data_IF_407345484676
#
_entry.id   IF_407345484676
#
_cell.length_a   1.000
_cell.length_b   1.000
_cell.length_c   1.000
_cell.angle_alpha   90.00
_cell.angle_beta   90.00
_cell.angle_gamma   90.00
#
_symmetry.space_group_name_H-M   'P 1'
#
loop_
_entity.id
_entity.type
_entity.pdbx_description
1 polymer ?
#
# COMPACT_ATOMS: atom_id res chain seq x y z
N UNK A 1 -2.33 15.18 21.64
CA UNK A 1 -2.19 13.74 21.23
C UNK A 1 -0.41 13.15 21.18
N UNK A 2 0.20 14.32 20.84
CA UNK A 2 2.17 13.83 21.02
C UNK A 2 2.07 13.14 22.42
N UNK A 3 2.10 13.26 23.44
CA UNK A 3 2.33 12.88 24.54
C UNK A 3 1.65 11.40 24.96
N UNK A 4 1.03 10.37 23.65
CA UNK A 4 0.92 9.39 24.14
C UNK A 4 2.02 8.19 24.24
N UNK A 5 3.46 8.58 22.95
CA UNK A 5 4.89 7.88 23.48
C UNK A 5 5.84 8.16 24.51
N UNK A 6 5.28 9.21 25.61
CA UNK A 6 5.82 9.33 26.63
C UNK A 6 5.21 8.48 27.43
N UNK A 7 3.37 8.53 27.63
CA UNK A 7 2.84 8.06 28.35
C UNK A 7 2.51 6.68 28.37
N UNK A 8 2.59 6.09 27.03
CA UNK A 8 3.33 4.75 26.92
C UNK A 8 4.37 3.84 27.04
N UNK A 9 5.46 4.71 27.07
CA UNK A 9 6.96 4.48 27.88
C UNK A 9 6.68 4.23 29.30
N UNK A 10 6.30 5.68 30.11
CA UNK A 10 6.14 5.42 31.47
C UNK A 10 5.12 4.26 32.13
N UNK A 11 4.02 3.60 31.53
CA UNK A 11 3.12 3.08 31.74
C UNK A 11 4.10 1.19 31.78
N UNK A 12 4.75 1.18 30.11
CA UNK A 12 5.46 -0.25 30.04
C UNK A 12 6.57 0.09 30.73
N UNK A 13 7.31 0.73 31.38
CA UNK A 13 8.55 0.79 31.97
C UNK A 13 7.86 0.48 33.33
N UNK A 14 7.23 0.90 34.04
CA UNK A 14 6.60 0.67 35.38
C UNK A 14 6.08 -0.87 35.32
N UNK A 15 5.72 -1.85 34.61
CA UNK A 15 5.49 -2.84 34.84
C UNK A 15 6.61 -4.14 34.37
N UNK A 16 7.28 -4.57 35.51
CA UNK A 16 8.07 -5.60 35.22
C UNK A 16 8.11 -6.30 34.01
N UNK A 17 6.41 -7.07 33.42
CA UNK A 17 6.38 -8.41 32.92
C UNK A 17 6.79 -7.77 31.36
N UNK A 18 6.78 -6.27 31.56
CA UNK A 18 7.47 -5.75 29.75
C UNK A 18 9.04 -5.66 29.92
N UNK A 19 9.90 -5.70 28.36
CA UNK A 19 10.77 -5.24 28.42
C UNK A 19 10.81 -3.88 28.45
N UNK A 20 11.86 -3.13 29.19
CA UNK A 20 11.77 -1.58 29.00
C UNK A 20 12.55 -1.11 27.29
N UNK A 21 13.14 -2.31 26.76
CA UNK A 21 12.91 -1.90 24.96
C UNK A 21 11.98 -2.22 24.75
N UNK A 22 10.15 -2.31 24.91
CA UNK A 22 9.03 -2.34 24.45
C UNK A 22 8.99 -1.40 24.63
N UNK A 23 8.99 -0.52 25.92
CA UNK A 23 8.71 0.68 26.62
C UNK A 23 9.14 2.17 25.75
N UNK A 24 10.70 1.57 24.79
CA UNK A 24 11.51 2.68 24.65
C UNK A 24 10.69 2.41 22.99
N UNK A 25 10.41 0.91 22.34
CA UNK A 25 9.66 1.45 21.24
C UNK A 25 8.44 2.09 21.20
N UNK A 26 7.95 1.94 22.03
CA UNK A 26 6.59 2.76 22.36
C UNK A 26 6.89 4.68 22.43
N UNK A 27 7.98 4.50 23.46
CA UNK A 27 8.84 5.75 23.25
C UNK A 27 8.72 6.97 21.60
N UNK A 28 9.65 5.60 20.75
CA UNK A 28 10.69 6.18 19.61
C UNK A 28 9.56 6.07 18.50
N UNK A 29 8.49 5.26 18.55
CA UNK A 29 7.55 4.40 17.44
C UNK A 29 7.08 6.10 16.10
N UNK A 30 7.28 7.22 17.38
CA UNK A 30 6.90 8.63 15.79
C UNK A 30 7.88 9.52 16.05
N UNK A 31 9.32 8.97 16.04
CA UNK A 31 10.52 9.42 15.37
C UNK A 31 10.67 9.14 14.40
N UNK A 32 11.50 10.00 13.58
CA UNK A 32 11.64 9.96 12.16
C UNK A 32 13.24 9.95 11.85
N UNK A 33 13.68 9.42 10.82
CA UNK A 33 15.50 9.40 10.48
C UNK A 33 16.05 10.83 10.32
N UNK A 34 15.18 11.98 10.19
CA UNK A 34 15.28 13.49 9.56
C UNK A 34 15.26 14.36 11.31
N UNK A 35 14.53 13.64 12.15
CA UNK A 35 14.55 14.46 13.52
C UNK A 35 13.57 15.11 13.69
N UNK A 36 12.86 15.18 12.66
CA UNK A 36 11.28 15.84 12.64
C UNK A 36 10.11 15.37 13.61
N UNK A 37 10.31 13.75 14.12
CA UNK A 37 9.91 13.25 14.61
C UNK A 37 9.18 13.86 15.77
N UNK A 38 8.72 13.08 17.23
CA UNK A 38 8.58 13.21 18.58
C UNK A 38 8.65 11.97 19.10
N UNK A 39 8.50 12.04 20.52
CA UNK A 39 8.63 13.20 21.16
C UNK A 39 9.96 14.04 21.43
N UNK A 40 11.17 13.13 21.10
CA UNK A 40 12.83 13.62 21.65
C UNK A 40 13.42 14.55 20.11
N UNK A 41 12.80 14.11 18.97
CA UNK A 41 13.23 14.57 17.88
C UNK A 41 14.63 14.45 17.42
N UNK A 42 14.86 13.11 17.90
CA UNK A 42 16.48 12.13 17.70
C UNK A 42 16.21 11.72 15.97
N UNK A 43 17.30 11.53 15.88
CA UNK A 43 17.25 11.21 14.39
C UNK A 43 18.46 9.83 14.26
N UNK A 44 18.12 9.33 12.78
CA UNK A 44 18.87 8.78 12.21
C UNK A 44 19.38 7.32 13.88
N UNK A 45 20.99 7.11 13.99
CA UNK A 45 21.05 6.07 14.68
C UNK A 45 20.64 5.67 15.99
N UNK A 46 20.24 7.12 16.12
CA UNK A 46 19.60 7.02 17.52
C UNK A 46 18.10 6.60 18.03
N UNK A 47 17.65 6.27 16.95
CA UNK A 47 16.54 5.49 16.86
C UNK A 47 16.54 4.02 17.08
N UNK A 48 15.87 3.51 17.73
CA UNK A 48 16.24 1.64 17.72
C UNK A 48 15.63 0.97 16.41
N UNK A 49 16.50 0.16 15.79
CA UNK A 49 16.27 0.07 15.23
C UNK A 49 15.02 -0.96 15.21
N UNK A 50 13.73 -1.56 16.24
CA UNK A 50 13.04 -2.19 16.19
C UNK A 50 11.93 -0.94 16.26
N UNK A 51 12.23 0.57 16.91
CA UNK A 51 11.57 1.08 16.32
C UNK A 51 10.92 2.00 15.37
N UNK A 52 12.01 2.12 14.24
CA UNK A 52 12.41 2.68 12.83
C UNK A 52 11.00 1.17 11.80
N UNK A 53 11.47 -0.12 12.39
CA UNK A 53 10.67 -0.71 11.76
C UNK A 53 8.79 -1.00 12.41
N UNK A 54 8.69 -0.26 13.68
CA UNK A 54 7.09 -0.02 14.18
C UNK A 54 6.79 1.36 13.30
N UNK A 55 7.52 2.64 13.03
CA UNK A 55 7.30 3.80 12.55
C UNK A 55 6.66 3.10 11.29
N UNK A 56 7.70 2.49 10.30
CA UNK A 56 7.51 2.21 8.96
C UNK A 56 6.23 1.54 9.22
N UNK A 57 6.18 1.25 9.84
CA UNK A 57 4.83 0.00 9.79
C UNK A 57 3.53 0.92 10.31
N UNK A 58 3.89 1.25 11.17
CA UNK A 58 2.27 2.45 11.60
C UNK A 58 2.23 3.58 10.62
N UNK A 59 3.21 3.93 9.69
CA UNK A 59 2.68 5.14 8.97
C UNK A 59 1.94 4.58 7.97
N UNK A 60 2.59 3.11 7.45
CA UNK A 60 1.86 2.40 6.17
C UNK A 60 0.34 1.87 6.95
N UNK A 61 -0.06 1.15 7.66
CA UNK A 61 -1.26 1.24 8.23
C UNK A 61 -2.26 2.33 8.19
N UNK A 62 -1.56 3.36 8.69
CA UNK A 62 -2.49 4.70 8.56
C UNK A 62 -2.50 5.76 7.43
N UNK A 63 -1.92 5.08 6.52
CA UNK A 63 -2.47 5.51 4.91
C UNK A 63 -2.96 4.85 4.25
N UNK A 64 -3.05 3.38 4.41
CA UNK A 64 -3.94 2.07 3.69
C UNK A 64 -5.32 2.07 5.02
N UNK A 65 -5.48 2.82 6.34
CA UNK A 65 -6.98 3.19 6.67
C UNK A 65 -7.72 3.85 6.45
N UNK A 66 -8.70 4.13 6.55
CA UNK A 66 -9.78 4.78 6.30
C UNK A 66 -9.82 6.07 7.66
N UNK A 67 -9.92 7.41 7.54
CA UNK A 67 -9.97 8.23 8.72
C UNK A 67 -11.22 9.23 8.09
N UNK A 68 -11.37 9.57 9.32
CA UNK A 68 -13.10 11.06 9.16
C UNK A 68 -13.24 11.78 8.33
N UNK A 69 -11.74 12.34 7.65
CA UNK A 69 -11.65 13.14 7.14
C UNK A 69 -10.84 12.95 5.58
N UNK A 70 -10.43 11.48 5.97
CA UNK A 70 -9.51 11.03 4.07
C UNK A 70 -9.85 9.52 4.08
N UNK A 71 -10.15 8.90 2.72
CA UNK A 71 -10.37 7.66 1.99
C UNK A 71 -9.26 6.98 2.63
N UNK A 72 -9.36 5.73 2.52
CA UNK A 72 -7.60 4.98 2.96
C UNK A 72 -7.03 5.18 1.47
N UNK A 73 -5.74 5.20 0.98
CA UNK A 73 -5.07 5.11 -0.16
C UNK A 73 -4.87 3.74 -0.27
N UNK A 74 -4.78 3.34 -2.01
CA UNK A 74 -4.53 2.16 -2.31
C UNK A 74 -2.91 1.60 -1.63
N UNK A 75 -2.42 0.03 -1.46
CA UNK A 75 -1.63 0.19 -1.29
C UNK A 75 -0.55 0.49 -2.08
N UNK A 76 -0.44 0.72 -3.74
CA UNK A 76 0.53 1.68 -4.35
C UNK A 76 0.41 2.78 -4.30
N UNK A 77 -0.47 3.40 -4.17
CA UNK A 77 0.03 5.08 -3.22
C UNK A 77 0.22 5.18 -2.05
N UNK A 78 0.29 4.42 -1.41
CA UNK A 78 0.78 4.41 0.31
C UNK A 78 2.06 4.34 -0.46
N UNK A 79 2.65 3.32 -0.95
CA UNK A 79 4.26 2.14 -1.26
C UNK A 79 4.61 4.46 -2.16
N UNK A 80 4.08 4.38 -2.59
CA UNK A 80 4.51 5.77 -3.53
C UNK A 80 4.54 6.74 -2.29
N UNK A 81 3.94 8.06 -1.85
CA UNK A 81 4.36 8.47 -0.83
C UNK A 81 4.81 7.99 0.38
N UNK A 82 5.53 7.18 0.64
CA UNK A 82 6.70 6.47 1.44
C UNK A 82 7.94 6.44 0.81
N UNK A 83 7.75 6.31 -0.20
CA UNK A 83 9.49 5.95 -1.19
C UNK A 83 9.46 7.80 -1.31
N UNK A 84 9.09 8.54 -1.47
CA UNK A 84 9.15 10.18 -1.59
C UNK A 84 9.47 10.88 -0.13
N UNK A 85 9.66 9.74 0.57
CA UNK A 85 10.25 10.61 2.42
C UNK A 85 11.30 9.37 2.93
N UNK A 86 11.85 8.70 1.74
CA UNK A 86 13.07 7.61 1.41
C UNK A 86 14.23 8.46 1.64
N UNK A 87 15.29 7.70 2.44
CA UNK A 87 16.57 8.83 2.94
C UNK A 87 16.35 9.94 3.68
N UNK A 88 15.07 10.64 3.89
CA UNK A 88 14.83 11.58 4.62
C UNK A 88 14.27 11.05 6.26
N UNK A 89 13.12 10.98 6.33
CA UNK A 89 12.49 10.65 7.21
C UNK A 89 12.77 8.72 7.50
N UNK A 90 12.71 8.33 6.52
CA UNK A 90 12.40 6.48 6.59
C UNK A 90 13.91 5.87 5.46
N UNK A 91 14.44 5.40 6.39
CA UNK A 91 16.31 4.91 6.23
C UNK A 91 15.48 3.95 5.27
N UNK A 92 16.25 3.63 3.79
CA UNK A 92 15.44 2.86 2.53
C UNK A 92 15.41 1.45 2.83
N UNK A 93 16.57 0.96 3.59
CA UNK A 93 15.97 -0.18 4.26
C UNK A 93 15.09 -1.30 4.57
N UNK A 94 14.64 -0.01 5.79
CA UNK A 94 12.77 -0.57 6.10
C UNK A 94 11.91 -0.29 5.22
N UNK A 95 12.00 0.67 4.55
CA UNK A 95 11.02 0.64 3.34
C UNK A 95 10.95 -0.53 2.57
N UNK A 96 12.21 -1.24 1.87
CA UNK A 96 12.07 -2.00 1.35
C UNK A 96 12.14 -3.70 2.03
N UNK A 97 12.22 -3.65 3.28
CA UNK A 97 12.07 -5.04 3.93
C UNK A 97 10.46 -4.97 4.20
N UNK A 98 9.10 -3.59 4.23
CA UNK A 98 8.34 -3.44 4.51
C UNK A 98 7.54 -4.05 3.11
N UNK A 99 8.18 -3.32 1.85
CA UNK A 99 7.73 -3.69 0.47
C UNK A 99 7.55 -5.17 0.23
N UNK A 100 8.88 -5.48 0.28
CA UNK A 100 9.36 -6.85 0.19
C UNK A 100 7.95 -7.76 0.56
N UNK A 101 7.33 -7.70 1.79
CA UNK A 101 6.22 -8.32 2.14
C UNK A 101 4.92 -7.93 2.31
N UNK A 102 4.81 -6.92 1.46
CA UNK A 102 3.46 -6.42 1.04
C UNK A 102 3.01 -7.13 -0.32
N UNK A 103 2.03 -7.21 -0.67
CA UNK A 103 1.41 -7.04 -2.28
C UNK A 103 1.00 -5.93 -2.59
N UNK A 104 2.12 -5.14 -3.58
CA UNK A 104 1.58 -3.67 -3.72
C UNK A 104 0.07 -3.93 -4.68
N UNK A 105 -0.12 -5.22 -5.62
CA UNK A 105 -1.38 -5.18 -5.92
C UNK A 105 -2.13 -6.46 -5.09
N UNK A 106 -2.79 -6.15 -4.10
CA UNK A 106 -3.90 -7.61 -3.81
C UNK A 106 -4.36 -7.96 -4.36
N UNK A 107 -4.66 -9.48 -4.27
CA UNK A 107 -5.27 -10.31 -5.25
C UNK A 107 -6.73 -9.60 -5.07
N UNK A 108 -8.29 -9.54 -6.17
CA UNK A 108 -8.87 -9.12 -6.17
C UNK A 108 -8.88 -7.35 -6.75
N UNK A 109 -7.91 -6.71 -6.85
CA UNK A 109 -7.92 -5.58 -7.19
C UNK A 109 -8.00 -5.38 -8.39
N UNK A 110 -8.94 -4.21 -8.85
CA UNK A 110 -9.38 -4.10 -10.39
C UNK A 110 -8.39 -2.67 -10.87
N UNK A 111 -7.39 -2.96 -11.97
CA UNK A 111 -6.44 -2.26 -12.28
C UNK A 111 -7.06 -2.12 -13.80
N UNK A 112 -6.42 -0.64 -14.44
CA UNK A 112 -6.15 -0.60 -15.70
C UNK A 112 -4.82 -1.04 -16.13
N UNK A 113 -4.90 -1.40 -17.19
CA UNK A 113 -3.14 -1.94 -17.95
C UNK A 113 -2.96 -0.66 -18.57
N UNK A 114 -1.89 -0.17 -19.36
CA UNK A 114 -1.00 0.80 -19.82
C UNK A 114 -2.00 0.38 -21.53
N UNK A 115 -2.61 -0.59 -22.34
CA UNK A 115 -2.49 -1.51 -22.79
C UNK A 115 -4.66 -0.76 -22.80
N UNK A 116 -5.05 -0.04 -22.20
CA UNK A 116 -6.53 0.82 -21.90
C UNK A 116 -7.34 -0.42 -21.96
N UNK A 117 -7.09 -1.90 -21.21
CA UNK A 117 -7.61 -2.79 -20.58
C UNK A 117 -7.73 -2.73 -19.38
N UNK A 118 -9.27 -3.47 -18.84
CA UNK A 118 -9.31 -3.51 -17.60
C UNK A 118 -9.18 -4.95 -17.25
N UNK A 119 -8.60 -5.48 -16.26
CA UNK A 119 -8.03 -6.39 -15.45
C UNK A 119 -8.32 -6.13 -14.12
N UNK A 120 -8.55 -7.93 -13.37
CA UNK A 120 -8.23 -8.06 -11.94
C UNK A 120 -6.75 -8.90 -11.90
N UNK A 121 -6.68 -8.27 -10.40
CA UNK A 121 -5.67 -9.61 -9.94
C UNK A 121 -5.95 -10.91 -9.70
N UNK A 122 -5.13 -11.82 -10.42
CA UNK A 122 -6.14 -13.10 -9.28
C UNK A 122 -4.75 -13.61 -9.30
N UNK A 123 -3.18 -13.55 -9.12
CA UNK A 123 -2.37 -14.28 -8.23
C UNK A 123 -1.33 -13.20 -8.49
N UNK A 124 -0.45 -13.23 -7.10
CA UNK A 124 0.59 -12.65 -7.14
C UNK A 124 2.49 -13.34 -7.12
N UNK A 125 2.99 -12.40 -7.87
CA UNK A 125 4.20 -12.94 -7.80
C UNK A 125 5.38 -12.87 -6.75
N UNK A 126 5.79 -13.67 -5.64
CA UNK A 126 6.90 -13.94 -4.29
C UNK A 126 7.95 -13.07 -4.81
N UNK A 127 8.45 -13.14 -5.98
CA UNK A 127 9.68 -13.01 -6.20
C UNK A 127 10.02 -11.69 -6.46
N UNK A 128 8.55 -11.39 -7.31
CA UNK A 128 8.11 -10.07 -8.40
C UNK A 128 7.25 -8.81 -8.03
N UNK A 129 6.82 -8.85 -7.07
CA UNK A 129 5.14 -8.83 -6.16
C UNK A 129 4.63 -6.99 -7.26
N UNK A 130 5.39 -6.55 -7.98
CA UNK A 130 4.64 -5.44 -8.82
C UNK A 130 4.57 -6.09 -10.17
N UNK A 131 4.70 -7.25 -10.38
CA UNK A 131 4.34 -7.85 -11.44
C UNK A 131 3.25 -9.22 -11.10
N UNK A 132 2.22 -9.23 -11.09
CA UNK A 132 1.39 -10.24 -10.63
C UNK A 132 0.60 -10.68 -12.07
N UNK A 133 -0.25 -12.21 -11.63
CA UNK A 133 -1.06 -12.50 -12.60
C UNK A 133 -2.14 -11.88 -12.92
N UNK A 134 -2.59 -11.34 -14.06
CA UNK A 134 -4.10 -10.33 -14.28
C UNK A 134 -4.69 -11.16 -15.16
N UNK A 135 -6.23 -11.17 -14.93
CA UNK A 135 -7.42 -11.94 -16.17
C UNK A 135 -8.34 -10.28 -16.27
N UNK A 136 -7.80 -10.25 -17.30
CA UNK A 136 -8.78 -8.51 -18.52
C UNK A 136 -9.79 -9.50 -18.59
N UNK A 137 -11.14 -8.58 -18.07
CA UNK A 137 -11.89 -8.71 -17.89
C UNK A 137 -12.85 -7.61 -19.22
N UNK A 138 -12.08 -6.93 -19.32
CA UNK A 138 -12.64 -5.73 -20.23
C UNK A 138 -11.61 -5.37 -21.31
N UNK A 139 -11.96 -5.05 -22.42
CA UNK A 139 -10.76 -4.93 -23.75
C UNK A 139 -10.93 -3.60 -23.93
N UNK A 140 -9.73 -3.22 -24.86
CA UNK A 140 -9.53 -1.98 -25.18
C UNK A 140 -10.59 -0.88 -25.81
N UNK A 141 -11.56 -1.79 -25.81
CA UNK A 141 -13.06 -1.07 -26.89
C UNK A 141 -14.40 -0.66 -25.84
N UNK A 142 -13.65 -1.07 -24.09
CA UNK A 142 -14.89 -1.75 -23.12
C UNK A 142 -15.78 -2.03 -23.87
N UNK A 143 -15.22 -3.76 -23.95
CA UNK A 143 -16.28 -5.15 -24.35
C UNK A 143 -15.45 -5.93 -23.27
N UNK A 144 -16.64 -6.25 -22.40
CA UNK A 144 -16.42 -7.84 -21.79
C UNK A 144 -15.89 -8.69 -23.03
N UNK A 145 -15.06 -9.74 -22.17
CA UNK A 145 -14.34 -10.62 -23.00
C UNK A 145 -15.32 -12.08 -23.20
N UNK A 146 -15.34 -12.80 -24.25
CA UNK A 146 -16.25 -13.58 -24.26
C UNK A 146 -15.42 -15.67 -23.59
N UNK A 147 -14.39 -14.75 -23.41
CA UNK A 147 -13.63 -16.07 -22.66
C UNK A 147 -11.93 -15.50 -22.06
N UNK A 148 -11.87 -16.01 -21.01
CA UNK A 148 -11.10 -15.19 -19.87
C UNK A 148 -9.76 -15.57 -20.56
N UNK A 149 -8.79 -14.26 -20.63
CA UNK A 149 -7.55 -13.79 -20.70
C UNK A 149 -7.02 -14.03 -19.68
N UNK A 150 -5.83 -14.47 -19.06
CA UNK A 150 -5.09 -14.30 -17.96
C UNK A 150 -3.75 -13.66 -18.35
N UNK A 151 -3.14 -12.86 -18.26
CA UNK A 151 -1.62 -12.34 -18.33
C UNK A 151 -0.40 -12.68 -17.23
N UNK A 152 0.43 -13.41 -17.25
CA UNK A 152 1.25 -13.07 -16.46
C UNK A 152 1.89 -12.50 -16.46
N UNK A 153 2.28 -10.96 -15.96
CA UNK A 153 3.01 -9.41 -16.71
C UNK A 153 4.48 -9.79 -15.67
N UNK A 154 4.94 -11.31 -15.16
CA UNK A 154 6.44 -11.27 -15.54
C UNK A 154 6.99 -12.26 -17.12
N UNK A 155 5.96 -12.36 -17.80
CA UNK A 155 6.27 -12.78 -19.06
C UNK A 155 6.02 -11.88 -20.18
N UNK A 156 5.68 -10.88 -19.74
CA UNK A 156 4.95 -9.89 -20.83
C UNK A 156 5.07 -8.99 -20.40
N UNK A 157 6.41 -8.36 -20.95
CA UNK A 157 7.12 -6.65 -20.15
C UNK A 157 6.52 -5.70 -21.07
N UNK A 158 5.92 -5.75 -22.16
CA UNK A 158 4.98 -4.31 -22.83
C UNK A 158 3.95 -3.82 -22.06
N UNK A 159 3.19 -4.74 -21.19
CA UNK A 159 1.87 -4.55 -20.23
C UNK A 159 2.52 -4.57 -18.99
N UNK A 160 1.61 -3.22 -18.91
CA UNK A 160 1.72 -2.78 -16.97
C UNK A 160 0.68 -1.92 -16.45
N UNK A 161 0.72 -2.25 -15.25
CA UNK A 161 -0.10 -1.89 -14.41
C UNK A 161 0.12 -0.06 -14.52
N UNK A 162 -1.18 0.27 -15.01
CA UNK A 162 -0.75 2.22 -14.98
C UNK A 162 -1.54 2.63 -13.50
N UNK A 163 -2.63 1.92 -13.35
CA UNK A 163 -3.36 2.32 -12.02
C UNK A 163 -4.27 1.58 -11.17
N UNK A 164 -4.50 1.38 -10.02
CA UNK A 164 -5.78 0.47 -9.59
C UNK A 164 -6.86 1.48 -9.71
N UNK A 165 -8.02 0.88 -9.91
CA UNK A 165 -9.33 1.44 -9.85
C UNK A 165 -9.75 1.61 -8.73
N UNK A 166 -10.65 3.11 -8.24
CA UNK A 166 -11.29 2.81 -6.75
C UNK A 166 -12.72 2.60 -7.22
N UNK A 167 -13.15 2.05 -5.90
CA UNK A 167 -14.63 1.64 -5.53
C UNK A 167 -15.81 2.27 -6.61
N UNK A 168 -15.75 3.82 -6.68
CA UNK A 168 -16.81 4.59 -7.54
C UNK A 168 -16.07 4.22 -8.85
N UNK A 169 -15.00 4.05 -9.40
CA UNK A 169 -14.72 3.66 -10.57
C UNK A 169 -15.33 2.49 -11.10
N UNK A 170 -15.12 1.37 -9.64
CA UNK A 170 -15.54 -0.28 -10.28
C UNK A 170 -16.75 -0.25 -10.45
N UNK A 171 -17.53 0.77 -9.74
CA UNK A 171 -19.16 0.56 -9.81
C UNK A 171 -19.69 1.43 -10.53
N UNK A 172 -19.34 2.32 -11.55
CA UNK A 172 -19.45 3.17 -12.53
C UNK A 172 -19.69 1.90 -13.91
N UNK A 173 -18.19 1.06 -13.76
CA UNK A 173 -17.65 0.39 -14.75
C UNK A 173 -19.18 -1.01 -15.15
N UNK A 174 -19.47 -1.65 -13.55
CA UNK A 174 -20.20 -2.07 -13.76
C UNK A 174 -21.47 -2.18 -13.96
N UNK A 175 -21.99 -0.83 -13.92
CA UNK A 175 -23.19 0.02 -14.09
C UNK A 175 -23.63 0.17 -15.78
N UNK A 176 -22.31 0.63 -16.47
CA UNK A 176 -22.08 0.26 -18.25
C UNK A 176 -21.81 -0.73 -18.64
N UNK A 177 -21.50 -2.24 -17.84
CA UNK A 177 -21.82 -3.16 -18.20
C UNK A 177 -22.96 -3.38 -18.07
N UNK A 178 -24.03 -3.68 -16.72
CA UNK A 178 -25.24 -4.00 -16.96
C UNK A 178 -26.17 -3.28 -17.68
N UNK A 179 -26.20 -1.99 -18.18
CA UNK A 179 -27.14 -1.41 -18.94
C UNK A 179 -26.90 -2.08 -20.68
N UNK A 180 -28.04 -2.49 -21.34
CA UNK A 180 -28.30 -3.23 -22.60
C UNK A 180 -27.79 -2.24 -23.60
N UNK A 181 -26.78 -2.37 -24.10
CA UNK A 181 -26.11 -1.53 -25.38
C UNK A 181 -26.94 -1.92 -26.32
N UNK A 182 -27.53 -1.00 -26.64
CA UNK A 182 -28.84 -0.61 -27.74
C UNK A 182 -27.88 -1.02 -29.08
N UNK A 183 -28.28 -2.17 -29.59
CA UNK A 183 -27.69 -2.62 -30.69
C UNK A 183 -27.88 -1.72 -32.14
N UNK A 184 -26.46 -1.46 -32.37
CA UNK A 184 -26.99 -0.30 -33.50
C UNK A 184 -27.11 -1.41 -34.65
N UNK A 185 -28.28 -1.73 -35.22
CA UNK A 185 -28.74 -2.65 -35.80
C UNK A 185 -28.40 -1.62 -37.47
N UNK A 186 -27.54 -1.60 -38.00
CA UNK A 186 -27.12 -1.33 -39.30
C UNK A 186 -26.37 -2.03 -39.96
#
# INVERSE_FOLDING_TARGET
IKNHAQFGFDILRSDQQFSLLSAHIALQHHELGDGKGYPRGISGKEIHPYARIVTVADVFDALVADRPYRKAYSTDQAIAIMKQRSGASFEPAYLEALFSNIAQFPIGSVVALNTQEIAIIVDNNRETPTRPVVRVIIDRHNRELNKPLEIDLTKDHLVEISRVLSEEEISILLKELSEPRIRDTM
#
